data_IF_296386098620
#
_entry.id   IF_296386098620
#
_cell.length_a   1.000
_cell.length_b   1.000
_cell.length_c   1.000
_cell.angle_alpha   90.00
_cell.angle_beta   90.00
_cell.angle_gamma   90.00
#
_symmetry.space_group_name_H-M   'P 1'
#
loop_
_entity.id
_entity.type
_entity.pdbx_description
1 polymer ?
#
# COMPACT_ATOMS: atom_id res chain seq x y z
N UNK A 1 -7.33 -9.52 14.93
CA UNK A 1 -8.46 -9.19 14.56
C UNK A 1 -8.52 -8.99 12.33
N UNK A 2 -6.87 -8.69 12.11
CA UNK A 2 -6.86 -7.91 10.41
C UNK A 2 -7.17 -9.13 9.61
N UNK A 3 -8.04 -10.16 9.75
CA UNK A 3 -9.06 -10.30 8.57
C UNK A 3 -9.95 -9.76 8.15
N UNK A 4 -10.30 -9.00 9.23
CA UNK A 4 -11.92 -8.16 9.37
C UNK A 4 -11.52 -7.10 8.46
N UNK A 5 -10.17 -6.49 8.53
CA UNK A 5 -9.49 -4.89 8.11
C UNK A 5 -9.49 -4.97 6.79
N UNK A 6 -8.78 -6.38 6.14
CA UNK A 6 -8.83 -6.56 5.15
C UNK A 6 -9.93 -6.56 3.83
N UNK A 7 -11.09 -7.09 4.70
CA UNK A 7 -12.14 -7.10 4.18
C UNK A 7 -13.02 -6.21 3.96
N UNK A 8 -12.88 -5.36 4.95
CA UNK A 8 -13.80 -3.68 4.80
C UNK A 8 -12.78 -2.88 4.03
N UNK A 9 -11.22 -3.24 3.65
CA UNK A 9 -10.80 -2.52 2.52
C UNK A 9 -10.94 -3.08 1.56
N UNK A 10 -11.16 -4.32 0.91
CA UNK A 10 -11.49 -4.89 -0.34
C UNK A 10 -13.21 -4.44 -0.30
N UNK A 11 -13.88 -4.39 0.18
CA UNK A 11 -15.32 -3.90 0.02
C UNK A 11 -15.66 -2.10 -0.04
N UNK A 12 -14.88 -1.17 0.72
CA UNK A 12 -14.43 -0.03 0.12
C UNK A 12 -13.94 0.03 -1.22
N UNK A 13 -13.10 -0.88 -1.48
CA UNK A 13 -12.22 -0.58 -3.11
C UNK A 13 -13.26 -1.00 -3.99
N UNK A 14 -14.00 -2.05 -3.85
CA UNK A 14 -14.69 -2.59 -4.65
C UNK A 14 -15.79 -1.53 -5.01
N UNK A 15 -16.62 -0.95 -4.11
CA UNK A 15 -17.17 -0.05 -4.22
C UNK A 15 -17.35 1.50 -4.76
N UNK A 16 -15.97 1.73 -4.67
CA UNK A 16 -14.95 2.90 -5.70
C UNK A 16 -15.01 2.66 -6.83
N UNK A 17 -14.41 3.23 -7.68
CA UNK A 17 -14.12 3.52 -9.11
C UNK A 17 -12.84 3.65 -9.21
N UNK A 18 -11.87 2.45 -10.37
CA UNK A 18 -10.74 2.04 -9.70
C UNK A 18 -9.60 3.33 -9.85
N UNK A 19 -10.02 4.22 -10.60
CA UNK A 19 -9.77 5.91 -10.86
C UNK A 19 -8.80 6.80 -9.08
N UNK A 20 -10.03 6.02 -7.99
CA UNK A 20 -9.88 6.07 -7.08
C UNK A 20 -9.23 5.59 -6.09
N UNK A 21 -9.47 4.39 -6.32
CA UNK A 21 -8.43 3.08 -5.71
C UNK A 21 -6.89 3.56 -5.33
N UNK A 22 -6.04 4.09 -6.39
CA UNK A 22 -4.46 4.87 -5.69
C UNK A 22 -4.70 5.82 -4.11
N UNK A 23 -6.02 6.88 -4.66
CA UNK A 23 -6.54 8.16 -3.62
C UNK A 23 -6.44 7.11 -2.47
N UNK A 24 -7.33 6.20 -2.24
CA UNK A 24 -7.63 5.44 -0.93
C UNK A 24 -6.59 4.76 -0.05
N UNK A 25 -5.54 3.86 -1.03
CA UNK A 25 -4.46 3.57 -0.68
C UNK A 25 -3.30 4.29 -0.24
N UNK A 26 -3.05 5.36 -1.03
CA UNK A 26 -2.13 6.32 -0.63
C UNK A 26 -2.69 7.09 0.84
N UNK A 27 -3.62 7.10 0.64
CA UNK A 27 -4.72 7.28 2.27
C UNK A 27 -3.69 6.66 3.56
N UNK A 28 -4.42 5.19 3.08
CA UNK A 28 -4.15 4.25 4.17
C UNK A 28 -2.80 3.83 4.71
N UNK A 29 -1.62 4.45 3.52
CA UNK A 29 0.04 3.91 3.94
C UNK A 29 -0.05 5.28 4.76
N UNK A 30 0.03 6.83 3.91
CA UNK A 30 0.34 7.67 4.61
C UNK A 30 -0.31 7.57 6.49
N UNK A 31 -1.07 7.13 6.57
CA UNK A 31 -1.25 6.65 8.26
C UNK A 31 -0.64 5.75 8.68
N UNK A 32 -0.20 4.54 7.51
CA UNK A 32 1.32 3.32 8.49
C UNK A 32 2.09 4.19 8.62
N UNK A 33 2.85 4.73 7.65
CA UNK A 33 3.57 5.54 7.90
C UNK A 33 3.78 6.89 8.97
N UNK A 34 3.20 7.69 9.01
CA UNK A 34 2.56 8.40 9.91
C UNK A 34 2.72 8.07 11.35
N UNK A 35 2.72 6.58 11.70
CA UNK A 35 2.22 6.16 12.53
C UNK A 35 3.78 5.02 13.35
N UNK A 36 4.39 4.74 12.18
CA UNK A 36 5.91 4.36 12.39
C UNK A 36 6.88 5.71 12.32
N UNK A 37 6.48 6.75 11.49
CA UNK A 37 7.48 7.89 12.11
C UNK A 37 7.38 8.90 12.95
N UNK A 38 6.06 8.55 13.68
CA UNK A 38 4.88 9.53 14.32
C UNK A 38 4.61 10.77 14.33
N UNK A 39 4.84 11.34 12.87
CA UNK A 39 4.88 12.53 12.37
C UNK A 39 3.80 12.85 10.90
N UNK A 40 3.60 13.57 10.78
CA UNK A 40 2.98 13.85 9.54
C UNK A 40 3.78 13.48 8.18
N UNK A 41 3.80 13.07 7.16
CA UNK A 41 4.25 13.15 5.73
C UNK A 41 3.84 13.37 4.75
N UNK A 42 4.30 14.12 3.39
CA UNK A 42 3.86 14.19 2.58
C UNK A 42 3.81 12.91 1.57
N UNK A 43 2.89 12.86 1.22
CA UNK A 43 2.26 11.48 0.43
C UNK A 43 3.50 11.49 -1.30
N UNK A 44 3.85 12.44 -1.59
CA UNK A 44 4.59 12.99 -3.16
C UNK A 44 6.38 13.02 -2.69
N UNK A 45 6.74 12.69 -1.03
CA UNK A 45 7.81 13.10 -1.00
C UNK A 45 8.37 11.36 -0.43
N UNK A 46 9.47 11.27 -1.30
CA UNK A 46 10.44 9.79 -0.96
C UNK A 46 10.53 9.88 0.93
N UNK A 47 9.91 8.36 1.05
CA UNK A 47 10.02 7.74 2.22
C UNK A 47 11.56 7.59 2.88
N UNK A 48 12.56 8.23 1.80
CA UNK A 48 13.95 7.74 2.61
C UNK A 48 14.47 9.16 2.99
N UNK A 49 13.75 10.16 2.31
CA UNK A 49 14.15 11.98 2.60
C UNK A 49 13.50 11.91 4.51
N UNK A 50 13.00 11.10 4.72
CA UNK A 50 12.18 11.24 6.07
C UNK A 50 13.05 10.10 6.84
N UNK A 51 14.16 9.74 6.65
CA UNK A 51 14.58 8.72 7.50
C UNK A 51 14.49 7.64 7.78
N UNK A 52 13.34 6.70 6.69
CA UNK A 52 12.99 5.63 7.12
C UNK A 52 14.03 4.69 7.07
N UNK A 53 14.45 4.48 7.93
CA UNK A 53 15.33 3.04 8.35
C UNK A 53 14.68 1.97 7.46
N UNK A 54 15.85 0.63 7.53
CA UNK A 54 15.21 -0.65 6.96
C UNK A 54 14.28 -1.63 8.31
N UNK A 55 14.07 -1.13 9.63
CA UNK A 55 13.18 -1.43 10.16
C UNK A 55 11.86 -0.64 10.06
N UNK A 56 11.61 0.55 9.69
CA UNK A 56 10.86 1.10 9.17
C UNK A 56 9.98 0.77 7.87
N UNK A 57 10.73 0.34 7.28
CA UNK A 57 10.73 -0.48 5.94
C UNK A 57 9.96 -1.79 6.16
N UNK A 58 10.28 -2.60 6.63
CA UNK A 58 10.17 -3.98 7.14
C UNK A 58 8.90 -3.52 8.07
N UNK A 59 8.71 -2.79 8.69
CA UNK A 59 7.62 -2.41 9.78
C UNK A 59 6.28 -2.50 8.74
N UNK A 60 6.33 -1.22 7.83
CA UNK A 60 5.84 -0.62 6.92
C UNK A 60 5.49 -1.53 5.53
N UNK A 61 5.90 -2.69 5.06
CA UNK A 61 5.75 -3.72 4.08
C UNK A 61 4.89 -4.62 4.81
N UNK A 62 5.44 -5.05 6.63
CA UNK A 62 4.86 -5.92 7.07
C UNK A 62 3.14 -5.61 7.46
N UNK A 63 2.94 -4.31 7.75
CA UNK A 63 1.49 -3.62 7.98
C UNK A 63 0.71 -4.06 6.95
N UNK A 64 1.59 -2.89 5.33
CA UNK A 64 0.64 -2.92 4.23
C UNK A 64 0.38 -4.66 3.70
N UNK A 65 1.44 -5.82 3.71
CA UNK A 65 0.77 -7.70 3.16
C UNK A 65 -0.40 -7.77 4.28
N UNK A 66 -0.18 -6.84 5.63
CA UNK A 66 -1.24 -7.65 6.27
C UNK A 66 -2.50 -7.14 5.90
N UNK A 67 -2.75 -5.64 5.67
CA UNK A 67 -3.57 -5.08 5.46
C UNK A 67 -4.54 -5.39 4.19
N UNK A 68 -3.08 -5.97 3.05
CA UNK A 68 -3.82 -5.81 1.55
C UNK A 68 -3.87 -7.26 0.97
N UNK A 69 -2.97 -7.72 1.96
CA UNK A 69 -2.62 -9.13 1.67
C UNK A 69 -1.87 -9.42 0.30
N UNK A 70 -0.96 -8.73 -0.37
CA UNK A 70 -0.33 -8.42 -1.49
C UNK A 70 0.89 -8.48 -0.72
N UNK A 71 2.22 -9.17 -1.19
CA UNK A 71 3.54 -9.26 -1.15
C UNK A 71 4.18 -7.70 -1.71
N UNK A 72 5.31 -7.35 -0.80
CA UNK A 72 5.13 -5.65 -1.19
C UNK A 72 7.03 -6.21 -0.86
N UNK A 73 7.88 -5.81 -2.06
CA UNK A 73 9.31 -5.75 -2.44
C UNK A 73 10.06 -4.49 -1.85
N UNK A 74 10.75 -4.74 -0.63
CA UNK A 74 11.56 -3.58 -0.33
C UNK A 74 12.03 -2.20 -1.51
N UNK A 75 12.09 -3.07 -2.35
CA UNK A 75 12.12 -2.11 -3.67
C UNK A 75 11.10 -1.16 -4.35
N UNK A 76 9.82 -1.58 -3.99
CA UNK A 76 8.74 -0.81 -4.17
C UNK A 76 8.49 0.53 -2.95
N UNK A 77 9.06 0.28 -1.98
CA UNK A 77 9.06 1.12 -0.85
C UNK A 77 9.61 2.51 -1.51
N UNK A 78 9.26 2.89 -2.34
CA UNK A 78 9.88 4.82 -2.48
C UNK A 78 9.39 5.64 -2.03
N UNK A 79 7.73 5.91 -2.60
CA UNK A 79 6.92 7.09 -2.28
C UNK A 79 6.13 6.16 -1.65
N UNK A 80 4.89 7.13 -1.12
CA UNK A 80 3.28 6.14 -0.75
C UNK A 80 2.79 6.38 -1.99
N UNK A 81 2.77 7.28 -3.21
CA UNK A 81 2.09 7.22 -4.20
C UNK A 81 2.63 5.99 -5.56
N UNK A 82 3.96 6.14 -4.84
CA UNK A 82 3.95 4.46 -6.20
C UNK A 82 3.79 3.26 -5.08
N UNK A 83 3.57 3.61 -3.95
CA UNK A 83 3.19 2.25 -3.29
C UNK A 83 1.97 2.03 -3.18
N UNK A 84 0.93 2.77 -3.55
CA UNK A 84 -0.26 2.74 -3.76
C UNK A 84 -0.76 2.38 -5.38
N UNK A 85 -0.33 2.97 -6.51
CA UNK A 85 0.11 2.99 -7.71
C UNK A 85 0.15 0.84 -7.82
N UNK A 86 1.25 0.50 -7.34
CA UNK A 86 1.67 -0.74 -7.12
C UNK A 86 0.55 -1.72 -6.34
N UNK A 87 0.30 -1.76 -5.38
CA UNK A 87 -0.76 -2.06 -4.87
C UNK A 87 -2.58 -2.28 -5.48
N UNK A 88 -2.94 -1.00 -6.10
CA UNK A 88 -3.73 -1.17 -6.80
C UNK A 88 -3.71 -2.00 -8.60
N UNK A 89 -2.42 -1.69 -8.91
CA UNK A 89 -2.30 -2.96 -10.21
C UNK A 89 -2.32 -4.73 -9.51
N UNK A 90 -2.05 -4.61 -8.28
CA UNK A 90 -2.00 -6.15 -7.79
C UNK A 90 -3.08 -6.31 -7.14
N UNK A 91 -4.13 -5.73 -6.60
CA UNK A 91 -5.04 -6.11 -5.94
C UNK A 91 -6.28 -5.58 -7.34
N UNK A 92 -6.14 -5.11 -8.51
CA UNK A 92 -6.81 -5.19 -9.70
C UNK A 92 -7.06 -6.19 -9.62
N UNK A 93 -8.27 -6.96 -10.43
CA UNK A 93 -8.47 -8.48 -10.87
C UNK A 93 -8.01 -8.88 -11.45
N UNK A 94 -6.61 -9.29 -11.91
CA UNK A 94 -5.53 -9.47 -13.15
C UNK A 94 -6.34 -10.21 -14.49
N UNK A 95 -6.56 -9.00 -15.23
CA UNK A 95 -7.03 -9.24 -16.25
C UNK A 95 -5.37 -9.27 -16.93
N UNK A 96 -5.57 -10.83 -17.16
CA UNK A 96 -4.51 -11.30 -18.11
C UNK A 96 -3.34 -11.15 -17.34
N UNK A 97 -2.87 -12.42 -16.36
CA UNK A 97 -1.57 -13.48 -16.88
C UNK A 97 -1.91 -14.44 -18.19
N UNK A 98 -1.38 -14.13 -18.73
CA UNK A 98 -1.66 -15.41 -20.02
C UNK A 98 -1.19 -16.44 -19.73
N UNK A 99 -1.93 -17.43 -19.63
CA UNK A 99 -1.73 -18.81 -18.91
C UNK A 99 -0.80 -19.28 -19.99
N UNK A 100 0.73 -19.70 -19.90
CA UNK A 100 1.81 -19.75 -20.80
C UNK A 100 1.54 -21.36 -21.31
N UNK A 101 0.71 -21.58 -22.38
CA UNK A 101 0.59 -23.10 -23.09
C UNK A 101 2.11 -23.29 -23.48
#
# INVERSE_FOLDING_TARGET
MQRSERSQLRAELAELPLDEWPTRLRRLISEQVSLILRRTIDPDRPLTDYGLDSLGNLELRTRIETETGIRISSTDITTVRGLADHLCKKLAPAEDAPATM
#
